data_IF_246584712388
#
_entry.id   IF_246584712388
#
_cell.length_a   1.000
_cell.length_b   1.000
_cell.length_c   1.000
_cell.angle_alpha   90.00
_cell.angle_beta   90.00
_cell.angle_gamma   90.00
#
_symmetry.space_group_name_H-M   'P 1'
#
loop_
_entity.id
_entity.type
_entity.pdbx_description
1 polymer ?
#
# COMPACT_ATOMS: atom_id res chain seq x y z
N UNK A 1 17.85 -24.54 -9.57
CA UNK A 1 18.32 -23.57 -9.72
C UNK A 1 18.36 -22.63 -8.84
N UNK A 2 19.67 -22.66 -8.40
CA UNK A 2 20.23 -21.44 -7.51
C UNK A 2 20.01 -20.26 -6.69
N UNK A 3 19.59 -19.82 -8.29
CA UNK A 3 19.26 -18.54 -8.41
C UNK A 3 17.88 -18.19 -8.46
N UNK A 4 16.78 -19.07 -9.00
CA UNK A 4 15.30 -19.16 -9.01
C UNK A 4 14.98 -19.28 -7.60
N UNK A 5 15.72 -20.06 -6.38
CA UNK A 5 16.05 -20.18 -5.15
C UNK A 5 15.98 -18.87 -4.40
N UNK A 6 16.92 -18.18 -5.06
CA UNK A 6 17.60 -16.53 -4.44
C UNK A 6 16.54 -15.86 -4.66
N UNK A 7 16.05 -15.46 -5.66
CA UNK A 7 14.90 -14.83 -5.85
C UNK A 7 13.42 -15.17 -5.21
N UNK A 8 13.56 -16.43 -5.06
CA UNK A 8 12.01 -17.17 -4.19
C UNK A 8 12.52 -16.18 -2.50
N UNK A 9 13.73 -16.65 -1.76
CA UNK A 9 14.01 -16.46 -1.10
C UNK A 9 14.36 -14.39 -0.24
N UNK A 10 13.88 -13.92 -1.59
CA UNK A 10 14.30 -12.40 -1.36
C UNK A 10 12.47 -12.00 -1.00
N UNK A 11 11.29 -12.75 -1.46
CA UNK A 11 10.34 -12.54 -1.25
C UNK A 11 9.73 -12.28 0.63
N UNK A 12 9.32 -11.66 1.22
CA UNK A 12 8.98 -11.37 2.48
C UNK A 12 7.85 -12.29 3.15
N UNK A 13 8.03 -12.79 3.91
CA UNK A 13 6.69 -13.91 4.65
C UNK A 13 5.82 -12.39 5.27
N UNK A 14 4.69 -13.00 5.61
CA UNK A 14 3.72 -11.97 5.80
C UNK A 14 3.73 -11.60 7.11
N UNK A 15 4.18 -12.86 8.07
CA UNK A 15 4.77 -12.67 9.33
C UNK A 15 5.62 -11.47 9.55
N UNK A 16 6.96 -11.06 8.49
CA UNK A 16 7.81 -10.33 8.60
C UNK A 16 7.27 -8.95 8.17
N UNK A 17 6.38 -8.72 7.30
CA UNK A 17 5.59 -7.67 6.65
C UNK A 17 4.85 -6.92 7.73
N UNK A 18 4.01 -7.84 8.64
CA UNK A 18 3.62 -7.02 9.13
C UNK A 18 4.03 -6.40 10.13
N UNK A 19 5.39 -7.49 10.86
CA UNK A 19 6.02 -7.08 12.26
C UNK A 19 6.50 -5.43 11.50
N UNK A 20 7.18 -5.51 10.16
CA UNK A 20 7.46 -3.88 10.00
C UNK A 20 6.49 -2.72 10.26
N UNK A 21 5.17 -2.98 9.37
CA UNK A 21 3.67 -2.43 9.55
C UNK A 21 3.58 -2.06 10.99
N UNK A 22 3.59 -2.90 11.90
CA UNK A 22 3.37 -2.60 13.19
C UNK A 22 4.34 -1.66 14.14
N UNK A 23 5.51 -1.76 13.37
CA UNK A 23 6.45 -0.55 13.84
C UNK A 23 7.46 0.48 13.58
N UNK A 24 6.31 0.60 12.07
CA UNK A 24 6.62 1.54 11.03
C UNK A 24 5.29 2.60 11.30
N UNK A 25 3.72 1.90 10.46
CA UNK A 25 2.94 2.43 10.50
C UNK A 25 2.59 3.56 11.60
N UNK A 26 2.54 3.31 13.11
CA UNK A 26 2.73 4.60 13.84
C UNK A 26 3.17 5.57 13.69
N UNK A 27 4.51 5.77 12.83
CA UNK A 27 5.54 6.83 13.15
C UNK A 27 4.99 7.57 11.56
N UNK A 28 4.64 6.73 10.55
CA UNK A 28 3.84 7.30 9.49
C UNK A 28 2.91 8.23 9.69
N UNK A 29 2.03 7.56 10.52
CA UNK A 29 0.81 8.12 11.10
C UNK A 29 0.75 10.21 12.04
N UNK A 30 1.64 9.88 12.98
CA UNK A 30 2.49 10.66 13.75
C UNK A 30 3.00 11.83 12.85
N UNK A 31 3.49 11.22 11.92
CA UNK A 31 4.28 12.10 11.05
C UNK A 31 3.75 13.04 10.00
N UNK A 32 2.47 12.47 9.47
CA UNK A 32 1.80 13.25 8.20
C UNK A 32 0.13 13.64 8.76
N UNK A 33 0.52 13.21 9.64
CA UNK A 33 -1.28 13.55 10.84
C UNK A 33 -2.54 13.17 10.21
N UNK A 34 -3.73 13.64 10.27
CA UNK A 34 -5.13 12.87 10.02
C UNK A 34 -5.53 13.66 8.71
N UNK A 35 -6.46 12.96 8.16
CA UNK A 35 -7.10 13.30 6.96
C UNK A 35 -8.29 14.23 7.75
N UNK A 36 -8.69 15.52 6.44
CA UNK A 36 -9.84 15.95 7.00
C UNK A 36 -10.85 15.40 6.17
N UNK A 37 -10.65 14.09 5.71
CA UNK A 37 -11.85 13.58 4.61
C UNK A 37 -12.04 11.93 5.47
N UNK A 38 -11.83 11.91 6.40
CA UNK A 38 -12.08 10.56 7.47
C UNK A 38 -11.90 10.58 8.55
N UNK A 39 -12.56 10.00 9.66
CA UNK A 39 -12.85 10.26 11.04
C UNK A 39 -11.78 9.60 12.13
N UNK A 40 -11.26 8.73 11.20
CA UNK A 40 -10.17 7.81 12.12
C UNK A 40 -8.94 7.53 11.27
N UNK A 41 -7.78 7.22 11.58
CA UNK A 41 -6.91 6.66 11.01
C UNK A 41 -7.37 5.55 9.76
N UNK A 42 -6.33 4.78 9.03
CA UNK A 42 -6.75 3.65 8.25
C UNK A 42 -6.53 2.46 8.74
N UNK A 43 -6.92 1.20 8.58
CA UNK A 43 -6.74 -0.04 9.06
C UNK A 43 -5.72 -0.54 8.40
N UNK A 44 -5.22 -1.27 8.63
CA UNK A 44 -3.84 -1.57 7.36
C UNK A 44 -4.19 -3.52 7.68
N UNK A 45 -3.70 -4.11 6.62
CA UNK A 45 -3.92 -5.32 7.07
C UNK A 45 -3.18 -5.90 5.83
N UNK A 46 -3.04 -7.39 5.80
CA UNK A 46 -2.53 -7.92 4.79
C UNK A 46 -3.05 -9.50 4.13
N UNK A 47 -2.70 -9.27 2.39
CA UNK A 47 -3.46 -10.37 1.87
C UNK A 47 -2.65 -11.15 0.78
N UNK A 48 -2.28 -12.32 0.33
CA UNK A 48 -1.25 -12.76 -0.31
C UNK A 48 -1.98 -11.80 -1.90
N UNK A 49 -3.32 -12.10 -2.41
CA UNK A 49 -3.70 -11.01 -3.38
C UNK A 49 -4.33 -10.34 -3.39
N UNK A 50 -5.71 -9.90 -4.70
CA UNK A 50 -6.59 -9.29 -4.45
C UNK A 50 -7.52 -10.36 -4.94
N UNK A 51 -7.62 -11.69 -5.03
CA UNK A 51 -8.46 -12.63 -5.23
C UNK A 51 -8.95 -13.08 -3.68
N UNK A 52 -7.76 -13.30 -2.93
CA UNK A 52 -7.44 -13.59 -1.38
C UNK A 52 -8.71 -12.47 -0.53
N UNK A 53 -8.31 -11.54 -0.79
CA UNK A 53 -8.95 -10.32 0.15
C UNK A 53 -10.65 -10.12 -0.38
N UNK A 54 -10.41 -10.18 -1.60
CA UNK A 54 -11.79 -10.06 -2.13
C UNK A 54 -13.02 -11.12 -2.25
N UNK A 55 -12.39 -12.40 -2.29
CA UNK A 55 -13.24 -13.53 -2.24
C UNK A 55 -13.87 -13.88 -1.29
N UNK A 56 -12.82 -13.75 0.18
CA UNK A 56 -12.80 -14.15 1.36
C UNK A 56 -12.50 -15.69 1.92
N UNK A 57 -11.22 -16.29 0.71
CA UNK A 57 -11.40 -17.59 0.11
C UNK A 57 -9.55 -17.50 0.23
N UNK A 58 -9.15 -18.18 1.24
CA UNK A 58 -7.63 -18.19 2.18
C UNK A 58 -7.08 -19.00 0.65
N UNK A 59 -5.86 -18.16 -0.33
CA UNK A 59 -5.14 -19.05 -0.87
C UNK A 59 -5.40 -18.94 -2.13
N UNK A 60 -6.58 -17.75 -2.50
CA UNK A 60 -7.10 -17.99 -3.75
C UNK A 60 -6.23 -17.22 -4.58
N UNK A 61 -6.55 -17.59 -6.05
CA UNK A 61 -5.42 -17.73 -6.90
C UNK A 61 -6.46 -16.80 -8.52
N UNK A 62 -5.89 -16.45 -9.30
CA UNK A 62 -6.66 -15.75 -10.54
C UNK A 62 -5.51 -15.59 -11.48
N UNK A 63 -5.47 -14.82 -12.51
CA UNK A 63 -4.64 -13.55 -13.17
C UNK A 63 -3.72 -12.91 -13.09
N UNK A 64 -2.64 -13.01 -13.17
CA UNK A 64 -1.66 -12.13 -13.11
C UNK A 64 -1.29 -10.83 -12.29
N UNK A 65 -1.37 -10.87 -11.29
CA UNK A 65 -1.87 -10.10 -10.06
C UNK A 65 -0.33 -9.39 -9.49
N UNK A 66 0.26 -8.22 -9.88
CA UNK A 66 0.90 -7.24 -9.27
C UNK A 66 0.98 -5.97 -9.02
N UNK A 67 -0.43 -5.92 -8.20
CA UNK A 67 -0.85 -4.47 -7.00
C UNK A 67 -0.03 -5.06 -6.02
N UNK A 68 0.88 -4.30 -5.30
CA UNK A 68 1.47 -3.53 -4.34
C UNK A 68 0.83 -3.69 -3.41
N UNK A 69 -0.28 -2.66 -3.22
CA UNK A 69 -1.04 -2.37 -2.11
C UNK A 69 -2.35 -1.03 -2.50
N UNK A 70 -3.04 -1.25 -2.18
CA UNK A 70 -4.40 0.16 -2.43
C UNK A 70 -4.93 0.57 -0.89
N UNK A 71 -5.32 1.56 -1.07
CA UNK A 71 -6.22 2.16 -0.45
C UNK A 71 -7.63 2.53 -0.45
N UNK A 72 -8.39 1.94 0.11
CA UNK A 72 -10.18 1.40 -0.36
C UNK A 72 -10.38 3.20 0.89
N UNK A 73 -10.70 4.31 -0.04
CA UNK A 73 -11.50 5.41 0.90
C UNK A 73 -12.96 5.34 1.57
N UNK A 74 -13.81 4.30 0.69
CA UNK A 74 -15.14 3.51 1.55
C UNK A 74 -14.96 2.53 3.13
N UNK A 75 -14.10 1.72 2.46
CA UNK A 75 -13.61 1.04 3.82
C UNK A 75 -12.61 1.92 4.56
N UNK A 76 -11.91 2.78 3.94
CA UNK A 76 -10.94 3.75 5.38
C UNK A 76 -9.80 2.48 5.57
N UNK A 77 -9.21 1.82 4.47
CA UNK A 77 -8.48 0.32 4.67
C UNK A 77 -7.41 1.06 3.62
N UNK A 78 -5.95 -0.18 4.62
CA UNK A 78 -5.25 -0.18 3.24
C UNK A 78 -4.64 -1.32 3.58
N UNK A 79 -4.72 -2.11 1.97
CA UNK A 79 -4.35 -3.65 2.09
C UNK A 79 -2.92 -3.87 1.55
N UNK A 80 -2.01 -4.34 2.08
CA UNK A 80 -0.43 -4.65 1.49
C UNK A 80 -0.47 -6.25 1.02
N UNK A 81 -0.26 -6.32 -0.35
CA UNK A 81 0.18 -7.52 -0.88
C UNK A 81 1.29 -8.05 -0.35
N UNK A 82 1.61 -8.77 0.49
CA UNK A 82 2.79 -9.39 1.41
C UNK A 82 3.78 -9.70 0.06
N UNK A 83 3.75 -10.76 -0.89
CA UNK A 83 4.39 -11.18 -1.72
C UNK A 83 4.69 -10.57 -2.51
N UNK A 84 4.22 -9.31 -2.94
CA UNK A 84 5.05 -7.90 -4.10
C UNK A 84 5.87 -7.40 -2.79
N UNK A 85 6.30 -7.56 -2.14
CA UNK A 85 7.25 -7.03 -0.74
C UNK A 85 8.43 -7.27 -0.86
N UNK A 86 9.70 -6.66 -1.04
CA UNK A 86 10.68 -7.57 -1.24
C UNK A 86 11.84 -6.94 -0.22
N UNK A 87 12.00 -5.97 0.73
CA UNK A 87 12.33 -5.30 1.28
C UNK A 87 12.13 -4.37 2.23
N UNK A 88 12.28 -3.96 3.42
CA UNK A 88 11.97 -2.74 4.69
C UNK A 88 11.54 -1.75 4.08
N UNK A 89 12.85 -1.09 3.17
CA UNK A 89 12.18 0.19 2.11
C UNK A 89 11.15 -0.35 1.76
N UNK A 90 10.94 -0.70 0.67
CA UNK A 90 9.55 -1.10 -0.10
C UNK A 90 8.05 -1.36 0.63
N UNK A 91 8.21 -1.94 1.91
CA UNK A 91 6.80 -1.71 2.91
C UNK A 91 6.72 -0.46 3.07
N UNK A 92 8.04 0.41 4.18
CA UNK A 92 7.68 1.58 4.54
C UNK A 92 7.32 2.60 3.01
N UNK A 93 8.14 2.42 2.03
CA UNK A 93 7.79 3.28 1.06
C UNK A 93 6.00 3.37 0.38
N UNK A 94 5.49 1.83 0.51
CA UNK A 94 4.17 1.85 0.00
C UNK A 94 3.15 2.22 1.24
N UNK A 95 3.84 1.75 2.08
CA UNK A 95 2.99 2.39 3.04
C UNK A 95 2.60 3.98 3.42
N UNK A 96 3.57 4.69 2.90
CA UNK A 96 3.54 6.13 2.79
C UNK A 96 2.79 6.24 1.71
N UNK A 97 2.74 5.42 0.68
CA UNK A 97 2.33 5.77 -0.59
C UNK A 97 0.64 6.12 -0.51
N UNK A 98 0.06 4.96 0.65
CA UNK A 98 -1.16 4.62 0.42
C UNK A 98 -1.78 5.79 1.64
N UNK A 99 -0.67 5.54 2.82
CA UNK A 99 -1.56 6.67 4.00
C UNK A 99 -0.85 8.17 2.76
N UNK A 100 -0.59 8.46 1.76
CA UNK A 100 -0.98 9.78 1.34
C UNK A 100 -2.02 9.84 0.80
N UNK A 101 -2.67 8.36 -0.15
CA UNK A 101 -4.26 8.82 -0.62
C UNK A 101 -5.38 8.94 0.55
N UNK A 102 -5.21 8.36 2.00
CA UNK A 102 -5.86 8.58 2.69
C UNK A 102 -6.00 10.15 3.55
N UNK A 103 -4.92 10.86 2.79
CA UNK A 103 -4.82 12.47 3.34
C UNK A 103 -5.67 13.25 2.00
N UNK A 104 -5.71 12.29 1.03
CA UNK A 104 -6.13 12.69 -0.08
C UNK A 104 -8.06 13.06 -0.48
N UNK A 105 -8.78 13.84 -0.93
CA UNK A 105 -9.81 13.88 -1.17
C UNK A 105 -10.24 12.93 -2.17
N UNK A 106 -11.26 11.82 -1.33
CA UNK A 106 -12.10 10.60 -2.25
C UNK A 106 -12.86 11.21 -3.88
N UNK A 107 -13.45 12.36 -3.01
CA UNK A 107 -13.93 12.97 -4.36
C UNK A 107 -13.41 13.32 -5.32
N UNK A 108 -12.26 14.41 -5.48
CA UNK A 108 -11.46 14.65 -6.16
C UNK A 108 -10.08 13.73 -6.86
N UNK A 109 -10.07 12.62 -5.94
CA UNK A 109 -9.65 11.88 -6.78
C UNK A 109 -10.49 10.89 -7.68
N UNK A 110 -11.55 10.84 -7.74
CA UNK A 110 -12.44 10.76 -8.82
C UNK A 110 -12.54 11.09 -9.91
N UNK A 111 -13.02 12.51 -9.25
CA UNK A 111 -12.71 13.54 -10.55
C UNK A 111 -11.61 13.51 -11.63
N UNK A 112 -10.49 13.76 -10.81
CA UNK A 112 -9.06 13.71 -11.99
C UNK A 112 -9.20 12.14 -12.68
N UNK A 113 -9.88 10.91 -12.31
CA UNK A 113 -10.27 10.55 -13.65
C UNK A 113 -11.02 10.62 -14.38
N UNK A 114 -12.25 10.54 -14.38
CA UNK A 114 -13.39 11.64 -15.17
C UNK A 114 -12.89 12.58 -16.03
N UNK A 115 -11.42 13.50 -15.80
CA UNK A 115 -11.07 14.44 -16.81
C UNK A 115 -10.41 13.50 -17.35
N UNK A 116 -10.05 12.51 -17.24
CA UNK A 116 -9.47 11.50 -18.25
C UNK A 116 -7.75 11.43 -18.11
N UNK A 117 -7.57 11.83 -16.80
CA UNK A 117 -5.91 11.45 -16.31
C UNK A 117 -6.18 9.63 -16.07
N UNK A 118 -4.88 9.24 -16.14
CA UNK A 118 -4.77 7.88 -15.78
C UNK A 118 -4.17 7.54 -14.85
N UNK A 119 -3.48 6.50 -14.71
CA UNK A 119 -2.31 5.78 -13.61
C UNK A 119 -1.54 6.92 -13.17
N UNK A 120 -1.01 6.87 -14.45
CA UNK A 120 0.39 7.54 -14.30
C UNK A 120 0.60 9.23 -14.47
N UNK A 121 -0.48 9.82 -14.83
CA UNK A 121 -0.62 11.02 -14.85
C UNK A 121 -2.05 11.56 -14.02
N UNK A 122 -2.22 10.79 -13.18
CA UNK A 122 -2.98 11.34 -11.93
C UNK A 122 -2.21 12.16 -11.22
N UNK A 123 -2.82 13.54 -10.89
CA UNK A 123 -2.24 13.94 -10.19
C UNK A 123 -1.87 13.94 -8.69
N UNK A 124 -2.72 12.88 -8.08
CA UNK A 124 -2.81 12.23 -6.53
C UNK A 124 -1.90 10.97 -6.58
N UNK A 125 -2.01 10.36 -7.59
CA UNK A 125 -0.75 9.23 -7.57
C UNK A 125 0.63 9.44 -7.58
N UNK A 126 0.59 11.03 -8.46
CA UNK A 126 2.40 11.65 -8.62
C UNK A 126 2.47 12.02 -7.38
N UNK A 127 1.67 12.57 -6.40
CA UNK A 127 1.78 13.39 -5.20
C UNK A 127 1.92 12.03 -4.02
N UNK A 128 1.23 11.06 -4.57
CA UNK A 128 1.61 10.48 -3.60
C UNK A 128 3.50 9.08 -3.71
N UNK A 129 3.92 9.25 -5.07
CA UNK A 129 4.86 8.94 -5.43
C UNK A 129 5.64 9.61 -4.97
N UNK A 130 5.65 11.38 -4.97
CA UNK A 130 6.68 11.87 -4.50
C UNK A 130 7.02 11.63 -3.37
N UNK A 131 6.28 11.20 -2.22
CA UNK A 131 6.43 10.97 -1.10
C UNK A 131 7.17 9.79 -0.43
N UNK A 132 7.22 8.90 -1.35
CA UNK A 132 7.75 7.47 -1.27
C UNK A 132 9.37 7.89 -0.62
N UNK A 133 9.89 9.08 -1.02
CA UNK A 133 11.68 8.91 -0.54
C UNK A 133 11.44 9.24 0.70
N UNK A 134 10.73 9.88 1.75
CA UNK A 134 10.55 10.10 2.82
C UNK A 134 10.59 8.45 3.66
N UNK A 135 10.62 7.72 2.59
CA UNK A 135 11.07 6.61 3.85
C UNK A 135 12.16 6.17 4.53
N UNK A 136 13.34 7.70 4.44
CA UNK A 136 14.44 7.16 5.31
C UNK A 136 14.06 7.79 6.42
N UNK A 137 13.15 8.66 6.61
CA UNK A 137 12.56 9.46 7.93
C UNK A 137 12.15 8.55 9.09
N UNK A 138 11.82 6.88 8.26
CA UNK A 138 11.66 6.05 9.59
C UNK A 138 12.56 4.91 9.97
N UNK A 139 13.09 4.95 8.61
CA UNK A 139 13.70 3.41 9.33
C UNK A 139 15.01 4.06 10.49
#
# INVERSE_FOLDING_TARGET
FSYISSVRLRVMKESTVNKIIKEIFPKIENHYGFSKFQECTPYVETHKNIYEKYSGEEGAEGEEDKCHAEYCSMMNEITVYYPQMKSKKMVIQTLIHEYIHYLQSPSWFKRYYNMGYDYVTHPYEIEAISYEKDYKLFI
#
